data_IF_791737654414
#
_entry.id   IF_791737654414
#
_cell.length_a   1.000
_cell.length_b   1.000
_cell.length_c   1.000
_cell.angle_alpha   90.00
_cell.angle_beta   90.00
_cell.angle_gamma   90.00
#
_symmetry.space_group_name_H-M   'P 1'
#
loop_
_entity.id
_entity.type
_entity.pdbx_description
1 polymer ?
#
# COMPACT_ATOMS: atom_id res chain seq x y z
N UNK A 1 1.76 -26.22 25.72
CA UNK A 1 2.06 -25.00 26.78
C UNK A 1 1.79 -23.72 25.70
N UNK A 2 1.13 -22.93 26.68
CA UNK A 2 0.76 -21.61 26.07
C UNK A 2 1.37 -20.68 25.82
N UNK A 3 1.23 -19.88 24.96
CA UNK A 3 2.90 -18.90 24.26
C UNK A 3 2.33 -17.81 24.61
N UNK A 4 3.12 -16.75 25.51
CA UNK A 4 2.52 -15.48 25.45
C UNK A 4 2.50 -14.46 24.12
N UNK A 5 1.69 -13.97 23.99
CA UNK A 5 1.71 -13.18 22.79
C UNK A 5 1.36 -11.39 23.29
N UNK A 6 2.02 -10.77 22.77
CA UNK A 6 1.83 -9.06 23.10
C UNK A 6 0.71 -8.72 21.65
N UNK A 7 -0.51 -7.80 21.90
CA UNK A 7 -1.40 -7.86 21.06
C UNK A 7 -0.91 -6.04 21.06
N UNK A 8 -1.32 -4.80 20.17
CA UNK A 8 -2.16 -3.58 19.74
C UNK A 8 -3.39 -3.98 19.54
N UNK A 9 -4.30 -3.57 20.47
CA UNK A 9 -6.03 -3.53 20.15
C UNK A 9 -6.62 -2.45 19.99
N UNK A 10 -7.36 -2.18 19.57
CA UNK A 10 -8.25 -1.00 19.57
C UNK A 10 -8.49 -0.93 21.33
N UNK A 11 -8.36 0.14 21.51
CA UNK A 11 -8.96 1.04 22.82
C UNK A 11 -10.10 1.83 22.29
N UNK A 12 -10.21 2.58 21.32
CA UNK A 12 -11.41 3.56 20.71
C UNK A 12 -11.19 3.20 19.43
N UNK A 13 -12.51 3.39 19.02
CA UNK A 13 -12.64 3.49 17.35
C UNK A 13 -11.92 4.96 16.93
N UNK A 14 -10.80 5.20 16.17
CA UNK A 14 -10.74 6.61 15.81
C UNK A 14 -11.66 7.41 15.06
N UNK A 15 -11.65 9.17 15.73
CA UNK A 15 -12.58 9.70 15.05
C UNK A 15 -11.32 10.78 14.72
N UNK A 16 -11.59 11.09 12.88
CA UNK A 16 -10.36 11.70 12.23
C UNK A 16 -9.15 11.13 12.48
N UNK A 17 -8.14 12.02 12.41
CA UNK A 17 -6.49 10.81 12.45
C UNK A 17 -6.37 10.04 13.77
N UNK A 18 -6.02 9.17 13.37
CA UNK A 18 -5.60 8.11 14.86
C UNK A 18 -4.69 8.67 15.60
N UNK A 19 -4.96 8.48 17.01
CA UNK A 19 -3.93 9.23 17.96
C UNK A 19 -3.63 7.60 18.84
N UNK A 20 -2.56 7.90 19.34
CA UNK A 20 -1.85 6.71 20.34
C UNK A 20 -3.07 6.13 20.52
N UNK A 21 -3.41 6.95 21.84
CA UNK A 21 -4.67 6.07 23.04
C UNK A 21 -5.57 5.96 22.42
N UNK A 22 -6.03 5.65 20.90
CA UNK A 22 -7.02 5.22 20.39
C UNK A 22 -6.29 3.56 20.42
N UNK A 23 -5.39 3.17 21.02
CA UNK A 23 -4.37 1.75 20.86
C UNK A 23 -4.43 1.17 22.30
N UNK A 24 -4.29 0.30 22.72
CA UNK A 24 -4.03 -0.39 23.74
C UNK A 24 -3.11 -1.49 23.63
N UNK A 25 -1.89 -1.76 24.72
CA UNK A 25 -0.78 -3.12 24.38
C UNK A 25 -1.23 -4.23 25.56
N UNK A 26 -1.71 -5.12 25.06
CA UNK A 26 -1.91 -6.06 26.11
C UNK A 26 -1.13 -7.48 25.48
N UNK A 27 -0.85 -8.32 26.99
CA UNK A 27 -0.39 -9.66 26.95
C UNK A 27 -1.54 -10.71 27.10
N UNK A 28 -1.36 -11.50 26.32
CA UNK A 28 -2.68 -12.53 25.72
C UNK A 28 -1.75 -14.10 26.05
N UNK A 29 -2.26 -15.06 26.30
CA UNK A 29 -1.89 -16.56 26.32
C UNK A 29 -2.57 -16.57 24.41
N UNK A 30 -1.91 -17.58 24.00
CA UNK A 30 -2.01 -17.89 22.54
C UNK A 30 -2.06 -19.60 22.73
N UNK A 31 -3.18 -20.13 22.13
CA UNK A 31 -3.40 -21.35 22.14
C UNK A 31 -2.25 -22.35 21.40
N UNK A 32 -2.17 -23.30 21.32
CA UNK A 32 -1.32 -24.72 20.59
C UNK A 32 -2.26 -24.53 19.28
N UNK A 33 -2.04 -24.94 17.93
CA UNK A 33 -2.36 -25.10 16.50
C UNK A 33 -3.10 -26.21 16.84
N UNK A 34 -4.19 -26.71 16.16
CA UNK A 34 -4.95 -27.62 15.97
C UNK A 34 -4.40 -27.85 14.57
N UNK A 35 -5.12 -29.43 14.36
CA UNK A 35 -5.23 -30.16 13.16
C UNK A 35 -5.33 -29.12 11.87
N UNK A 36 -4.54 -28.94 10.70
CA UNK A 36 -4.68 -27.92 9.81
C UNK A 36 -4.48 -26.51 10.17
N UNK A 37 -3.88 -26.14 11.38
CA UNK A 37 -3.62 -25.19 11.73
C UNK A 37 -1.96 -24.85 11.78
N UNK A 38 -1.36 -23.63 11.94
CA UNK A 38 -0.21 -23.34 12.26
C UNK A 38 0.10 -22.10 13.28
N UNK A 39 1.32 -21.96 13.92
CA UNK A 39 1.27 -20.76 14.64
C UNK A 39 2.66 -20.03 14.54
N UNK A 40 2.52 -19.03 14.32
CA UNK A 40 3.54 -18.01 13.74
C UNK A 40 4.02 -17.36 14.38
N UNK A 41 5.10 -16.44 15.22
CA UNK A 41 5.23 -15.31 15.02
C UNK A 41 5.82 -14.36 14.41
N UNK A 42 5.38 -12.90 14.63
CA UNK A 42 5.88 -12.14 13.84
C UNK A 42 6.85 -11.55 13.62
N UNK A 43 7.84 -11.53 12.21
CA UNK A 43 9.21 -10.98 12.21
C UNK A 43 8.86 -9.21 11.97
N UNK A 44 8.00 -9.22 10.78
CA UNK A 44 8.06 -7.46 10.28
C UNK A 44 5.74 -7.01 10.20
N UNK A 45 5.61 -6.20 10.69
CA UNK A 45 4.51 -5.87 10.00
C UNK A 45 4.45 -4.80 9.10
N UNK A 46 3.65 -5.06 8.22
CA UNK A 46 3.46 -3.42 7.28
C UNK A 46 2.57 -2.93 8.19
N UNK A 47 2.65 -1.32 8.32
CA UNK A 47 1.40 -0.21 8.25
C UNK A 47 0.91 0.44 6.98
N UNK A 48 -0.14 -0.38 6.36
CA UNK A 48 -0.94 0.39 5.52
C UNK A 48 -2.16 1.42 5.84
N UNK A 49 -2.51 2.67 4.73
CA UNK A 49 -2.89 3.29 4.94
C UNK A 49 -4.91 2.73 5.00
N UNK A 50 -5.25 1.86 4.47
CA UNK A 50 -6.52 1.01 4.27
C UNK A 50 -6.83 0.31 5.73
N UNK A 51 -5.93 0.21 6.35
CA UNK A 51 -6.36 -0.19 7.49
C UNK A 51 -7.07 0.92 8.62
N UNK A 52 -7.17 2.38 8.45
CA UNK A 52 -7.58 3.23 8.59
C UNK A 52 -9.41 2.95 8.75
N UNK A 53 -9.29 2.43 7.11
CA UNK A 53 -11.01 2.47 6.80
C UNK A 53 -11.59 1.48 7.32
N UNK A 54 -10.68 0.13 7.73
CA UNK A 54 -11.26 -0.97 7.86
C UNK A 54 -11.74 -0.51 9.61
N UNK A 55 -11.55 0.36 10.22
CA UNK A 55 -11.85 0.11 11.75
C UNK A 55 -13.06 1.82 11.43
N UNK A 56 -13.60 1.80 10.80
CA UNK A 56 -14.64 2.47 10.40
C UNK A 56 -15.53 2.25 9.55
N UNK A 57 -15.51 0.69 8.94
CA UNK A 57 -16.51 -0.13 8.57
C UNK A 57 -16.49 0.49 6.92
N UNK A 58 -15.61 1.46 6.45
CA UNK A 58 -15.79 1.53 4.78
C UNK A 58 -14.54 1.17 4.34
N UNK A 59 -14.70 -0.75 4.53
CA UNK A 59 -13.89 -0.97 3.60
C UNK A 59 -14.58 -2.40 3.27
N UNK A 60 -14.17 -3.10 2.65
CA UNK A 60 -14.84 -4.53 2.12
C UNK A 60 -14.53 -6.19 3.38
N UNK A 61 -13.47 -5.45 4.39
CA UNK A 61 -13.10 -6.61 5.15
C UNK A 61 -13.98 -5.90 6.42
N UNK A 62 -13.85 -7.18 7.13
CA UNK A 62 -15.04 -7.40 8.41
C UNK A 62 -13.98 -6.18 9.55
N UNK A 63 -14.81 -4.97 10.08
CA UNK A 63 -14.71 -3.80 10.84
C UNK A 63 -14.07 -4.49 12.34
N UNK A 64 -12.86 -3.85 12.64
CA UNK A 64 -12.83 -4.79 14.22
C UNK A 64 -13.45 -4.00 15.13
N UNK A 65 -13.94 -4.56 16.30
CA UNK A 65 -14.54 -3.94 17.27
C UNK A 65 -13.66 -3.48 18.34
N UNK A 66 -14.19 -2.80 19.42
CA UNK A 66 -12.69 -2.38 20.90
C UNK A 66 -12.31 -3.60 21.14
N UNK A 67 -11.22 -3.70 21.52
CA UNK A 67 -10.00 -4.73 22.22
C UNK A 67 -10.02 -5.93 21.00
N UNK A 68 -10.56 -5.89 19.59
CA UNK A 68 -9.99 -6.41 18.25
C UNK A 68 -8.40 -5.78 18.12
N UNK A 69 -7.66 -6.60 17.65
CA UNK A 69 -6.31 -6.26 16.96
C UNK A 69 -6.73 -5.91 15.35
N UNK A 70 -6.12 -4.47 14.83
CA UNK A 70 -6.36 -4.37 13.79
C UNK A 70 -5.57 -4.99 12.71
N UNK A 71 -5.84 -4.94 11.21
CA UNK A 71 -5.42 -5.78 9.99
C UNK A 71 -3.96 -5.10 10.16
N UNK A 72 -3.29 -6.07 9.43
CA UNK A 72 -1.61 -5.80 8.85
C UNK A 72 -1.21 -6.98 8.32
N UNK A 73 -0.28 -6.95 7.13
CA UNK A 73 0.37 -8.08 6.76
C UNK A 73 1.93 -8.05 7.44
N UNK A 74 1.82 -9.20 7.29
CA UNK A 74 3.32 -9.31 8.31
C UNK A 74 3.96 -10.33 7.85
N UNK A 75 5.80 -10.23 7.61
CA UNK A 75 6.21 -11.65 7.25
C UNK A 75 6.21 -12.09 8.69
N UNK A 76 5.87 -13.56 8.72
CA UNK A 76 5.91 -14.87 10.23
C UNK A 76 6.91 -15.45 10.16
N UNK A 77 7.37 -15.75 11.03
CA UNK A 77 7.98 -17.23 10.99
C UNK A 77 7.27 -17.98 11.75
N UNK A 78 6.81 -19.42 11.16
CA UNK A 78 5.81 -20.68 11.69
C UNK A 78 6.92 -21.37 12.40
N UNK A 79 6.24 -20.92 13.95
CA UNK A 79 7.08 -21.86 15.13
C UNK A 79 6.17 -23.06 15.55
N UNK A 80 5.13 -23.19 15.28
CA UNK A 80 4.77 -24.85 15.31
C UNK A 80 3.39 -25.01 14.34
N UNK A 81 3.42 -25.86 13.74
CA UNK A 81 2.81 -26.50 12.56
C UNK A 81 2.15 -27.40 12.42
N UNK A 82 0.60 -28.10 12.51
CA UNK A 82 0.16 -28.97 12.12
C UNK A 82 -0.90 -28.72 10.97
N UNK A 83 -0.34 -28.06 9.87
CA UNK A 83 -0.72 -27.87 9.04
C UNK A 83 0.13 -28.71 7.75
N UNK A 84 -0.51 -29.32 6.49
CA UNK A 84 0.15 -30.01 5.20
C UNK A 84 1.64 -29.45 4.98
N UNK A 85 0.71 -27.97 4.82
CA UNK A 85 1.93 -27.45 3.35
C UNK A 85 2.88 -26.35 4.18
N UNK A 86 2.63 -25.59 5.35
CA UNK A 86 3.29 -25.04 6.34
C UNK A 86 4.05 -25.30 7.01
N UNK A 87 5.59 -25.55 7.23
CA UNK A 87 6.26 -26.22 8.82
C UNK A 87 7.03 -25.24 8.73
N UNK A 88 6.92 -25.66 10.06
CA UNK A 88 7.72 -25.04 11.53
C UNK A 88 9.67 -24.74 10.37
N UNK A 89 9.68 -23.43 11.03
CA UNK A 89 10.93 -22.67 10.77
C UNK A 89 10.42 -21.88 8.99
N UNK A 90 9.09 -21.97 8.20
CA UNK A 90 9.15 -21.54 7.37
C UNK A 90 9.25 -19.70 7.64
N UNK A 91 8.81 -19.06 6.48
CA UNK A 91 8.58 -17.50 6.43
C UNK A 91 7.56 -17.67 5.61
N UNK A 92 6.62 -17.01 6.45
CA UNK A 92 5.37 -16.55 5.33
C UNK A 92 4.67 -15.32 5.56
N UNK A 93 4.21 -14.84 4.21
CA UNK A 93 3.18 -13.16 4.12
C UNK A 93 2.18 -13.68 4.97
N UNK A 94 1.34 -13.74 5.60
CA UNK A 94 0.14 -13.24 5.99
C UNK A 94 -0.72 -12.19 6.74
N UNK A 95 -2.11 -12.11 6.76
CA UNK A 95 -2.65 -11.03 7.42
C UNK A 95 -2.90 -11.28 9.08
N UNK A 96 -1.64 -11.21 9.66
CA UNK A 96 -2.20 -11.28 10.96
C UNK A 96 -2.47 -10.43 11.58
N UNK A 97 -2.10 -9.20 11.39
CA UNK A 97 -2.77 -8.01 12.16
C UNK A 97 -1.64 -7.26 13.25
N UNK A 98 -1.90 -6.65 14.28
CA UNK A 98 -0.85 -5.79 14.69
C UNK A 98 -0.78 -7.00 15.76
N UNK A 99 0.05 -7.54 16.03
CA UNK A 99 0.04 -8.58 16.91
C UNK A 99 1.72 -9.56 16.96
N UNK A 100 2.05 -10.50 18.25
CA UNK A 100 3.63 -10.38 17.62
C UNK A 100 3.61 -11.92 17.51
N UNK A 101 2.15 -12.54 17.82
CA UNK A 101 1.63 -14.34 17.25
C UNK A 101 0.84 -14.42 17.04
N UNK A 102 0.14 -15.32 16.33
CA UNK A 102 -0.55 -15.12 15.47
C UNK A 102 -0.95 -16.47 15.20
N UNK A 103 -2.05 -17.24 15.01
CA UNK A 103 -2.65 -19.53 14.49
C UNK A 103 -3.43 -18.21 13.20
N UNK A 104 -2.87 -19.51 12.29
CA UNK A 104 -3.84 -19.09 10.80
C UNK A 104 -3.74 -21.19 10.56
N UNK A 105 -5.28 -20.95 9.42
CA UNK A 105 -5.48 -22.18 8.52
C UNK A 105 -4.68 -22.17 7.42
N UNK A 106 -4.02 -21.16 7.19
CA UNK A 106 -3.14 -21.12 5.79
C UNK A 106 -4.05 -20.77 4.89
N UNK A 107 -5.16 -19.93 4.99
CA UNK A 107 -6.00 -19.23 4.09
C UNK A 107 -4.91 -17.93 4.08
N UNK A 108 -5.32 -17.52 2.78
CA UNK A 108 -4.20 -16.54 2.05
C UNK A 108 -2.67 -15.83 2.88
N UNK A 109 -2.47 -17.19 2.83
CA UNK A 109 -0.95 -17.48 3.56
C UNK A 109 -0.23 -17.72 2.03
N UNK A 110 1.08 -16.77 2.04
CA UNK A 110 2.20 -17.10 0.43
C UNK A 110 3.67 -17.02 1.69
N UNK A 111 4.17 -18.07 0.97
CA UNK A 111 5.88 -18.44 1.31
C UNK A 111 6.18 -17.18 0.84
N UNK A 112 7.42 -16.50 1.45
CA UNK A 112 8.06 -15.12 0.91
C UNK A 112 8.97 -15.65 0.32
N UNK A 113 8.86 -14.89 -0.73
CA UNK A 113 9.77 -14.74 -2.04
C UNK A 113 10.59 -13.86 -2.44
N UNK A 114 11.77 -13.52 -2.23
CA UNK A 114 12.22 -11.98 -2.39
C UNK A 114 13.16 -12.53 -3.21
N UNK A 115 13.94 -13.68 -3.47
CA UNK A 115 14.96 -13.78 -4.35
C UNK A 115 16.30 -13.75 -3.51
N UNK A 116 17.30 -12.45 -4.02
CA UNK A 116 18.32 -11.95 -3.62
C UNK A 116 18.01 -10.95 -2.71
N UNK A 117 16.83 -10.11 -3.21
CA UNK A 117 15.97 -8.80 -2.16
C UNK A 117 15.99 -8.97 -0.69
N UNK A 118 16.01 -7.92 0.36
CA UNK A 118 15.81 -8.13 1.41
C UNK A 118 14.44 -8.62 1.67
N UNK A 119 13.92 -9.15 2.58
CA UNK A 119 13.04 -9.66 3.11
C UNK A 119 11.38 -8.81 3.31
N UNK A 120 12.10 -7.77 4.14
CA UNK A 120 11.20 -6.35 3.80
C UNK A 120 10.38 -6.38 2.39
N UNK A 121 11.14 -6.05 1.45
CA UNK A 121 10.51 -6.03 0.12
C UNK A 121 9.31 -6.89 -0.38
N UNK A 122 9.08 -8.41 0.84
CA UNK A 122 7.36 -8.77 0.39
C UNK A 122 6.32 -7.98 1.35
N UNK A 123 6.72 -7.06 1.77
CA UNK A 123 5.42 -5.91 2.13
C UNK A 123 5.40 -5.20 1.11
N UNK A 124 6.55 -5.07 0.55
CA UNK A 124 6.42 -3.42 -0.15
C UNK A 124 6.53 -3.82 -1.97
N UNK A 125 7.81 -3.11 -2.32
CA UNK A 125 7.88 -3.80 -3.75
C UNK A 125 7.95 -5.03 -4.27
N UNK A 126 7.72 -6.18 -3.39
CA UNK A 126 7.39 -7.44 -4.23
C UNK A 126 6.06 -8.01 -3.82
N UNK A 127 5.73 -7.36 -2.40
CA UNK A 127 4.41 -7.47 -1.96
C UNK A 127 3.22 -7.13 -2.78
N UNK A 128 1.68 -6.64 -1.57
CA UNK A 128 0.78 -6.21 -2.33
C UNK A 128 1.18 -5.21 -2.72
N UNK A 129 1.60 -3.95 -2.44
CA UNK A 129 1.92 -2.32 -2.95
C UNK A 129 2.45 -2.59 -4.18
N UNK A 130 3.06 -3.71 -4.97
CA UNK A 130 3.90 -3.78 -5.52
C UNK A 130 2.79 -4.33 -6.89
N UNK A 131 2.32 -5.36 -6.66
CA UNK A 131 1.66 -6.29 -6.92
C UNK A 131 -0.06 -4.73 -6.89
N UNK A 132 -0.18 -4.27 -6.40
CA UNK A 132 -0.99 -3.25 -6.64
C UNK A 132 -0.85 -2.41 -8.00
N UNK A 133 0.10 -1.87 -8.10
CA UNK A 133 0.89 -0.61 -8.96
C UNK A 133 1.02 -1.74 -10.62
N UNK A 134 1.39 -3.14 -10.66
CA UNK A 134 1.67 -4.27 -11.12
C UNK A 134 0.61 -4.38 -11.79
N UNK A 135 -0.45 -4.79 -11.39
CA UNK A 135 -1.86 -5.63 -11.88
C UNK A 135 -3.12 -4.21 -12.21
N UNK A 136 -2.75 -2.87 -11.71
CA UNK A 136 -3.48 -1.98 -12.15
C UNK A 136 -3.08 -1.53 -13.54
N UNK A 137 -1.70 -1.01 -13.51
CA UNK A 137 -1.45 -0.90 -14.94
C UNK A 137 -1.53 -1.79 -15.78
N UNK A 138 -1.35 -3.19 -15.77
CA UNK A 138 -0.60 -4.09 -16.84
C UNK A 138 -2.54 -4.71 -17.07
N UNK A 139 -3.39 -4.65 -16.42
CA UNK A 139 -4.56 -5.18 -16.12
C UNK A 139 -5.79 -3.97 -16.76
N UNK A 140 -6.74 -3.12 -15.83
CA UNK A 140 -7.11 -2.45 -16.46
C UNK A 140 -7.25 -0.99 -16.76
N UNK A 141 -6.22 -0.49 -16.88
CA UNK A 141 -5.04 0.62 -17.27
C UNK A 141 -4.71 0.34 -19.12
N UNK A 142 -4.17 -1.06 -18.91
CA UNK A 142 -3.89 -1.86 -20.11
C UNK A 142 -2.66 -0.83 -20.19
N UNK A 143 -1.67 -0.03 -19.82
CA UNK A 143 -0.55 1.28 -20.00
C UNK A 143 0.22 0.35 -21.40
N UNK A 144 0.54 1.74 -22.47
CA UNK A 144 1.15 1.70 -23.52
C UNK A 144 2.46 2.69 -23.45
N UNK A 145 3.36 2.00 -24.50
CA UNK A 145 4.56 2.68 -24.71
C UNK A 145 4.04 3.94 -25.29
N UNK A 146 4.80 5.61 -24.68
CA UNK A 146 4.24 6.74 -24.34
C UNK A 146 3.15 7.33 -23.86
N UNK A 147 2.44 6.63 -23.11
CA UNK A 147 1.46 7.18 -21.94
C UNK A 147 1.54 8.03 -21.17
N UNK A 148 1.01 9.15 -21.27
CA UNK A 148 1.32 9.93 -19.44
C UNK A 148 0.52 9.53 -18.59
N UNK A 149 1.47 8.48 -17.82
CA UNK A 149 1.05 8.24 -16.06
C UNK A 149 1.24 9.93 -14.92
N UNK A 150 0.06 9.88 -14.80
CA UNK A 150 0.08 10.94 -13.58
C UNK A 150 -0.14 9.83 -12.09
N UNK A 151 0.64 9.90 -11.33
CA UNK A 151 0.12 9.35 -9.85
C UNK A 151 0.44 10.34 -8.69
N UNK A 152 -0.67 10.16 -8.16
CA UNK A 152 -0.73 10.82 -6.97
C UNK A 152 -0.19 10.08 -5.59
N UNK A 153 0.52 10.54 -4.44
CA UNK A 153 1.14 9.88 -3.26
C UNK A 153 1.99 8.91 -3.76
N UNK A 154 2.96 9.99 -4.87
CA UNK A 154 4.07 9.38 -5.81
C UNK A 154 5.23 8.86 -4.99
N UNK A 155 5.83 9.03 -3.97
CA UNK A 155 6.83 8.13 -3.21
C UNK A 155 6.18 7.44 -1.93
N UNK A 156 4.76 6.86 -1.86
CA UNK A 156 4.56 5.71 -1.31
C UNK A 156 4.86 4.74 -1.78
N UNK A 157 4.93 3.24 -0.96
CA UNK A 157 4.99 2.41 -1.39
C UNK A 157 4.56 1.53 -3.10
N UNK A 158 3.10 2.19 -3.19
CA UNK A 158 2.29 1.91 -4.62
C UNK A 158 2.67 2.92 -5.65
N UNK A 159 2.81 4.07 -5.37
CA UNK A 159 3.09 5.40 -6.09
C UNK A 159 4.41 5.28 -7.11
N UNK A 160 5.14 4.85 -5.58
CA UNK A 160 7.26 4.88 -6.32
C UNK A 160 6.99 3.79 -7.19
N UNK A 161 6.10 2.34 -7.06
CA UNK A 161 6.02 1.12 -8.14
C UNK A 161 5.30 1.37 -9.42
N UNK A 162 4.46 2.40 -9.59
CA UNK A 162 3.45 2.92 -10.62
C UNK A 162 4.58 3.75 -11.51
N UNK A 163 5.92 4.50 -10.58
CA UNK A 163 6.49 5.31 -11.71
C UNK A 163 7.03 4.33 -12.72
N UNK A 164 8.14 3.47 -11.72
CA UNK A 164 9.18 2.50 -12.23
C UNK A 164 8.56 1.34 -13.44
N UNK A 165 6.92 0.85 -13.23
CA UNK A 165 6.88 0.00 -14.10
C UNK A 165 6.39 1.18 -15.20
N UNK A 166 5.74 2.19 -15.18
CA UNK A 166 5.77 3.21 -15.78
C UNK A 166 7.00 3.28 -17.12
N UNK A 167 8.25 3.55 -16.22
CA UNK A 167 9.41 3.68 -17.13
C UNK A 167 9.95 2.75 -17.75
N UNK A 168 9.92 1.00 -17.06
CA UNK A 168 10.25 -0.09 -17.74
C UNK A 168 9.03 -0.27 -18.76
N UNK A 169 8.19 -0.20 -19.11
CA UNK A 169 7.67 -0.38 -20.32
C UNK A 169 7.16 1.05 -21.12
N UNK A 170 8.39 2.12 -21.23
CA UNK A 170 8.76 3.11 -21.96
C UNK A 170 7.69 4.45 -21.78
N UNK A 171 6.71 4.09 -20.59
CA UNK A 171 6.03 5.44 -20.65
C UNK A 171 6.71 6.24 -19.80
N UNK A 172 5.50 7.65 -19.78
CA UNK A 172 6.20 9.01 -18.81
C UNK A 172 5.49 8.48 -17.68
N UNK A 173 5.80 8.72 -16.69
CA UNK A 173 5.29 9.32 -14.79
C UNK A 173 5.69 10.74 -14.55
N UNK A 174 4.75 10.78 -14.75
CA UNK A 174 4.48 12.83 -13.44
C UNK A 174 3.95 11.88 -12.29
N UNK A 175 5.37 12.61 -11.20
CA UNK A 175 4.24 12.31 -9.53
C UNK A 175 4.06 13.71 -9.06
N UNK A 176 3.15 13.02 -8.04
CA UNK A 176 2.73 14.24 -6.97
C UNK A 176 2.93 13.86 -5.76
N UNK A 177 3.74 14.61 -4.66
CA UNK A 177 4.27 14.42 -3.47
C UNK A 177 4.43 15.41 -2.34
N UNK A 178 4.13 15.13 -1.28
CA UNK A 178 4.38 16.21 -0.04
C UNK A 178 5.85 16.75 0.53
N UNK A 179 6.53 17.74 -0.65
CA UNK A 179 7.58 18.35 0.05
C UNK A 179 8.69 17.73 -1.26
N UNK A 180 9.81 18.70 -0.69
CA UNK A 180 11.15 18.74 -1.80
C UNK A 180 11.67 17.36 -1.90
N UNK A 181 12.12 16.65 -0.59
CA UNK A 181 13.14 15.55 -0.53
C UNK A 181 12.04 14.41 -0.94
N UNK A 182 10.26 14.62 -1.03
CA UNK A 182 9.96 13.15 -1.81
C UNK A 182 9.87 12.99 -2.85
N UNK A 183 9.55 14.40 -3.59
CA UNK A 183 9.51 15.00 -5.02
C UNK A 183 11.03 14.26 -5.82
N UNK A 184 12.02 15.00 -4.83
CA UNK A 184 13.08 14.25 -5.45
C UNK A 184 14.30 13.40 -5.27
N UNK A 185 13.41 12.35 -4.46
CA UNK A 185 13.43 10.91 -4.11
C UNK A 185 12.71 10.21 -5.23
N UNK A 186 11.85 10.66 -5.89
CA UNK A 186 10.89 9.82 -6.96
C UNK A 186 11.35 10.22 -8.20
N UNK A 187 11.69 11.55 -8.62
CA UNK A 187 12.73 11.70 -9.59
C UNK A 187 13.66 10.82 -9.91
N UNK A 188 14.69 10.78 -8.67
CA UNK A 188 15.70 9.94 -8.93
C UNK A 188 15.74 8.65 -8.38
N UNK A 189 15.10 7.75 -8.06
CA UNK A 189 14.90 6.39 -7.67
C UNK A 189 13.43 5.64 -8.33
N UNK A 190 12.11 6.29 -8.74
CA UNK A 190 11.18 5.87 -9.06
C UNK A 190 10.92 6.12 -10.43
N UNK A 191 12.24 6.62 -11.06
CA UNK A 191 11.88 6.99 -12.39
C UNK A 191 11.07 7.72 -12.93
N UNK A 192 11.00 8.74 -12.16
CA UNK A 192 9.63 9.45 -12.75
C UNK A 192 10.20 10.55 -13.05
N UNK A 193 9.79 11.64 -14.49
CA UNK A 193 10.69 12.52 -15.06
C UNK A 193 10.22 13.81 -14.47
N UNK A 194 9.12 13.92 -13.36
CA UNK A 194 8.90 15.13 -13.07
C UNK A 194 7.95 14.56 -11.70
N UNK A 195 8.21 15.46 -10.78
CA UNK A 195 7.33 15.01 -8.96
C UNK A 195 7.07 16.52 -9.26
N UNK A 196 5.62 16.93 -8.80
CA UNK A 196 5.01 18.38 -8.38
C UNK A 196 4.95 18.17 -6.55
N UNK A 197 5.58 19.29 -6.34
CA UNK A 197 5.74 19.27 -4.58
C UNK A 197 4.23 19.91 -4.67
N UNK A 198 2.92 19.56 -4.16
CA UNK A 198 1.86 19.50 -3.49
C UNK A 198 1.60 20.54 -2.56
N UNK A 199 2.68 20.76 -1.83
CA UNK A 199 2.69 21.24 -0.82
C UNK A 199 3.36 22.95 -0.88
N UNK A 200 3.81 22.99 -2.28
CA UNK A 200 4.54 24.32 -2.94
C UNK A 200 4.19 25.24 -3.89
N UNK A 201 3.60 24.22 -5.18
CA UNK A 201 3.48 24.40 -6.57
C UNK A 201 1.88 24.21 -6.38
N UNK A 202 1.76 25.10 -7.51
CA UNK A 202 0.26 25.23 -7.58
C UNK A 202 -0.13 23.79 -9.11
N UNK A 203 -0.61 22.56 -8.39
CA UNK A 203 -1.16 21.63 -9.04
C UNK A 203 -1.48 21.54 -10.21
N UNK A 204 -2.32 22.42 -10.59
CA UNK A 204 -3.39 22.45 -12.05
C UNK A 204 -2.45 23.00 -12.92
N UNK A 205 -1.74 24.48 -12.74
CA UNK A 205 -0.69 24.75 -13.48
C UNK A 205 0.40 23.70 -14.11
N UNK A 206 0.88 22.84 -12.68
CA UNK A 206 2.07 22.19 -12.90
C UNK A 206 1.58 20.78 -13.83
N UNK A 207 0.39 20.47 -14.01
CA UNK A 207 -0.14 19.24 -14.84
C UNK A 207 -0.30 19.98 -16.00
N UNK A 208 -1.04 21.26 -16.35
CA UNK A 208 -0.90 21.63 -17.95
C UNK A 208 0.46 22.06 -18.54
N UNK A 209 1.47 22.29 -17.51
CA UNK A 209 3.06 22.22 -18.12
C UNK A 209 3.52 21.34 -18.58
N UNK A 210 3.17 20.03 -17.39
CA UNK A 210 4.10 18.78 -17.61
C UNK A 210 3.25 17.89 -18.28
N UNK A 211 2.07 17.70 -18.58
CA UNK A 211 0.80 17.35 -19.68
C UNK A 211 0.04 18.03 -20.71
N UNK A 212 0.78 18.57 -21.55
CA UNK A 212 -0.16 19.41 -22.47
C UNK A 212 -0.96 18.70 -23.38
N UNK A 213 -1.04 17.83 -23.57
CA UNK A 213 -1.79 16.89 -24.21
C UNK A 213 -2.50 16.34 -23.33
N UNK A 214 -2.71 16.84 -21.98
CA UNK A 214 -3.43 15.60 -21.25
C UNK A 214 -2.66 14.28 -20.49
N UNK A 215 -3.41 13.39 -19.44
CA UNK A 215 -2.93 12.86 -18.81
C UNK A 215 -3.73 11.12 -19.78
N UNK A 216 -2.90 10.22 -19.85
CA UNK A 216 -3.83 9.33 -20.30
C UNK A 216 -4.47 8.04 -18.73
N UNK A 217 -3.24 8.03 -18.68
CA UNK A 217 -3.76 7.23 -17.11
C UNK A 217 -3.32 7.82 -15.75
N UNK A 218 -4.32 8.06 -15.02
CA UNK A 218 -4.45 8.83 -13.90
C UNK A 218 -4.84 8.01 -12.59
N UNK A 219 -3.43 7.20 -12.05
CA UNK A 219 -3.57 6.48 -10.73
C UNK A 219 -3.55 6.94 -9.52
N UNK A 220 -5.05 7.46 -8.62
CA UNK A 220 -5.06 8.11 -7.93
C UNK A 220 -5.10 6.92 -6.48
N UNK A 221 -4.22 7.11 -5.99
CA UNK A 221 -4.16 7.13 -4.27
C UNK A 221 -4.78 7.66 -3.35
N UNK A 222 -5.40 9.01 -3.48
CA UNK A 222 -5.85 10.10 -2.74
C UNK A 222 -6.45 11.10 -3.01
N UNK A 223 -7.33 11.36 -3.66
CA UNK A 223 -9.16 11.55 -3.85
C UNK A 223 -8.96 13.05 -3.67
N UNK A 224 -9.48 13.43 -3.53
CA UNK A 224 -10.19 14.79 -2.88
C UNK A 224 -9.38 16.02 -4.21
N UNK A 225 -8.57 17.35 -3.46
CA UNK A 225 -8.54 17.94 -4.91
C UNK A 225 -7.95 17.90 -5.90
N UNK A 226 -7.06 16.87 -5.32
CA UNK A 226 -5.78 16.28 -6.82
C UNK A 226 -6.67 15.73 -7.87
N UNK A 227 -7.43 14.77 -7.39
CA UNK A 227 -8.57 14.32 -7.77
C UNK A 227 -9.51 15.26 -8.65
N UNK A 228 -10.32 16.24 -8.15
CA UNK A 228 -10.73 17.41 -8.48
C UNK A 228 -10.50 18.14 -9.67
N UNK A 229 -9.35 18.20 -9.87
CA UNK A 229 -8.12 18.98 -10.63
C UNK A 229 -8.28 18.76 -11.76
N UNK A 230 -7.63 17.10 -11.24
CA UNK A 230 -7.36 16.25 -12.88
C UNK A 230 -8.44 16.14 -13.53
N UNK A 231 -10.01 15.31 -12.69
CA UNK A 231 -11.28 15.07 -13.87
C UNK A 231 -11.36 16.76 -14.43
N UNK A 232 -11.58 18.03 -13.75
CA UNK A 232 -11.80 18.62 -14.17
C UNK A 232 -11.56 19.35 -15.85
N UNK A 233 -9.95 19.15 -15.90
CA UNK A 233 -9.35 19.43 -17.30
C UNK A 233 -8.29 18.71 -17.79
N UNK A 234 -7.90 17.71 -17.38
CA UNK A 234 -6.03 17.08 -17.28
C UNK A 234 -6.25 15.89 -17.60
N UNK A 235 -7.75 15.03 -18.16
CA UNK A 235 -7.67 14.22 -18.60
C UNK A 235 -7.62 14.14 -20.24
N UNK A 236 -6.59 13.22 -21.17
CA UNK A 236 -6.56 13.46 -22.74
C UNK A 236 -8.10 12.28 -22.54
N UNK A 237 -7.94 11.96 -24.13
CA UNK A 237 -8.92 11.48 -24.80
C UNK A 237 -9.10 10.11 -24.33
N UNK A 238 -10.04 9.18 -24.18
CA UNK A 238 -10.14 7.65 -23.93
C UNK A 238 -8.84 7.29 -22.47
N UNK A 239 -8.78 8.65 -21.80
CA UNK A 239 -7.52 8.27 -20.87
C UNK A 239 -8.44 7.22 -19.76
N UNK A 240 -7.60 6.66 -18.97
CA UNK A 240 -8.13 5.70 -17.65
C UNK A 240 -7.78 6.28 -16.39
N UNK A 241 -8.92 6.21 -15.40
CA UNK A 241 -8.41 6.60 -14.36
C UNK A 241 -8.85 5.44 -13.13
N UNK A 242 -7.64 5.12 -12.46
CA UNK A 242 -7.40 3.76 -11.16
C UNK A 242 -7.39 4.38 -9.56
N UNK A 243 -8.73 4.14 -9.57
CA UNK A 243 -9.33 4.29 -7.94
C UNK A 243 -9.01 3.60 -7.16
N UNK A 244 -7.51 3.77 -6.97
CA UNK A 244 -6.55 2.52 -5.81
C UNK A 244 -6.90 3.14 -4.44
N UNK A 245 -6.79 4.49 -4.48
CA UNK A 245 -7.08 4.82 -2.51
C UNK A 245 -7.44 6.05 -2.66
N UNK A 246 -7.97 6.49 -1.56
CA UNK A 246 -8.79 8.07 -1.17
C UNK A 246 -7.97 8.40 0.40
N UNK A 247 -6.91 8.58 0.20
CA UNK A 247 -6.22 8.60 1.64
C UNK A 247 -6.39 9.64 2.02
N UNK A 248 -6.39 11.03 1.36
CA UNK A 248 -7.03 12.14 2.11
C UNK A 248 -8.86 12.48 2.45
N UNK A 249 -9.05 11.13 2.53
CA UNK A 249 -10.52 11.42 3.07
C UNK A 249 -10.51 9.58 4.10
N UNK A 250 -9.88 9.20 4.53
CA UNK A 250 -9.68 7.91 5.17
C UNK A 250 -9.76 8.56 6.74
N UNK A 251 -9.40 10.08 7.15
CA UNK A 251 -9.61 10.30 8.25
C UNK A 251 -11.07 11.33 8.69
N UNK A 252 -11.60 11.50 7.67
CA UNK A 252 -12.58 12.46 6.94
C UNK A 252 -14.28 11.81 7.65
N UNK A 253 -14.64 12.41 8.79
CA UNK A 253 -16.24 11.79 9.40
C UNK A 253 -17.28 12.19 8.49
N UNK A 254 -17.35 12.80 6.99
CA UNK A 254 -17.78 12.79 5.57
C UNK A 254 -17.39 12.95 5.01
N UNK A 255 -18.26 12.04 3.54
CA UNK A 255 -17.30 12.35 2.23
C UNK A 255 -17.23 13.56 1.81
N UNK A 256 -16.12 14.20 0.99
CA UNK A 256 -16.06 14.89 0.35
C UNK A 256 -17.45 15.03 -1.06
N UNK A 257 -17.27 16.53 -1.27
CA UNK A 257 -17.88 16.90 -2.32
C UNK A 257 -17.36 15.98 -3.44
N UNK A 258 -17.63 15.03 -4.36
CA UNK A 258 -17.09 14.49 -5.39
C UNK A 258 -16.59 15.28 -6.98
N UNK A 259 -15.81 14.84 -7.36
CA UNK A 259 -15.88 15.58 -8.53
C UNK A 259 -16.93 15.82 -9.49
N UNK A 260 -16.33 17.02 -10.75
CA UNK A 260 -17.78 17.35 -11.72
C UNK A 260 -17.23 16.20 -12.94
N UNK A 261 -18.01 15.27 -13.22
CA UNK A 261 -18.10 14.24 -14.09
C UNK A 261 -17.86 14.40 -15.80
N UNK A 262 -18.51 15.77 -15.67
CA UNK A 262 -18.94 16.42 -17.17
C UNK A 262 -17.58 15.59 -18.02
N UNK A 263 -16.37 16.12 -17.45
CA UNK A 263 -14.80 16.11 -18.57
C UNK A 263 -15.43 14.32 -18.51
N UNK A 264 -15.39 13.73 -18.28
CA UNK A 264 -15.21 11.86 -18.14
C UNK A 264 -16.27 11.91 -19.29
N UNK A 265 -17.68 11.97 -19.43
CA UNK A 265 -17.66 12.17 -20.69
C UNK A 265 -17.30 12.91 -21.86
N UNK A 266 -16.95 14.03 -21.64
CA UNK A 266 -16.15 14.45 -22.76
C UNK A 266 -14.85 14.37 -23.61
N UNK A 267 -13.96 13.83 -22.41
CA UNK A 267 -12.80 12.88 -22.95
C UNK A 267 -13.24 11.21 -22.89
N UNK A 268 -14.52 10.24 -23.09
CA UNK A 268 -14.73 9.41 -22.61
C UNK A 268 -13.62 8.55 -21.78
N UNK A 269 -13.22 9.34 -20.70
CA UNK A 269 -12.08 8.67 -19.84
C UNK A 269 -13.48 7.45 -19.24
N UNK A 270 -12.76 6.35 -18.44
CA UNK A 270 -12.85 5.12 -17.71
C UNK A 270 -12.44 4.95 -16.61
N UNK A 271 -13.53 5.03 -15.81
CA UNK A 271 -13.05 4.96 -14.23
C UNK A 271 -13.00 3.67 -13.58
N UNK A 272 -12.61 3.09 -13.21
CA UNK A 272 -11.98 1.60 -12.60
C UNK A 272 -11.71 1.80 -10.72
N UNK A 273 -12.58 1.45 -10.09
CA UNK A 273 -12.71 0.79 -8.73
C UNK A 273 -11.74 -0.11 -8.54
N UNK A 274 -10.42 0.13 -8.05
CA UNK A 274 -9.13 -0.91 -8.06
C UNK A 274 -9.37 -1.53 -7.02
N UNK A 275 -9.12 -2.95 -7.18
CA UNK A 275 -9.17 -3.60 -5.23
C UNK A 275 -7.88 -4.80 -5.78
N UNK A 276 -6.89 -4.56 -5.36
CA UNK A 276 -5.90 -5.89 -5.80
C UNK A 276 -5.84 -7.20 -6.08
N UNK A 277 -6.62 -8.01 -4.81
CA UNK A 277 -7.47 -9.15 -4.45
C UNK A 277 -8.30 -9.32 -5.66
N UNK A 278 -8.52 -8.79 -7.02
CA UNK A 278 -9.90 -9.28 -7.76
C UNK A 278 -8.35 -9.79 -9.15
N UNK A 279 -7.15 -9.30 -8.79
CA UNK A 279 -5.87 -9.72 -9.75
C UNK A 279 -5.49 -10.95 -9.59
N UNK A 280 -5.67 -12.05 -8.57
CA UNK A 280 -4.65 -13.05 -8.08
C UNK A 280 -3.98 -13.57 -9.36
N UNK A 281 -4.73 -13.51 -10.08
CA UNK A 281 -4.05 -14.30 -11.49
C UNK A 281 -2.92 -13.97 -12.11
N UNK A 282 -2.93 -12.58 -11.92
CA UNK A 282 -1.80 -11.92 -12.30
C UNK A 282 0.03 -12.11 -11.20
N UNK A 283 -0.04 -12.33 -10.37
CA UNK A 283 0.25 -12.86 -9.03
C UNK A 283 1.68 -13.52 -9.46
N UNK A 284 1.69 -14.49 -10.32
CA UNK A 284 2.67 -15.06 -10.36
C UNK A 284 3.49 -14.80 -11.68
N UNK A 285 2.92 -13.66 -12.45
CA UNK A 285 3.88 -12.91 -13.73
C UNK A 285 4.31 -11.61 -12.76
N UNK A 286 3.33 -11.23 -12.08
CA UNK A 286 4.19 -10.11 -11.20
C UNK A 286 4.96 -10.67 -10.36
N UNK A 287 5.37 -11.80 -9.54
CA UNK A 287 6.68 -12.58 -8.88
C UNK A 287 7.55 -11.94 -9.49
N UNK A 288 7.51 -13.02 -11.19
CA UNK A 288 8.62 -13.50 -12.10
C UNK A 288 9.17 -12.04 -12.51
N UNK A 289 8.21 -11.23 -12.94
CA UNK A 289 8.72 -10.19 -13.61
C UNK A 289 9.55 -9.33 -12.29
N UNK A 290 8.85 -9.18 -11.41
CA UNK A 290 9.16 -8.08 -10.34
C UNK A 290 10.94 -8.49 -9.92
N UNK A 291 10.87 -9.74 -9.62
CA UNK A 291 12.31 -10.18 -9.28
C UNK A 291 13.23 -10.28 -10.29
N UNK A 292 13.12 -10.30 -11.81
CA UNK A 292 14.13 -9.98 -12.78
C UNK A 292 14.35 -8.49 -12.86
N UNK A 293 13.46 -7.86 -12.77
CA UNK A 293 13.38 -6.20 -12.59
C UNK A 293 14.35 -6.02 -11.54
N UNK A 294 14.18 -6.41 -10.27
CA UNK A 294 14.76 -5.91 -8.94
C UNK A 294 16.61 -6.87 -9.30
N UNK A 295 16.79 -7.75 -10.26
CA UNK A 295 18.23 -8.26 -10.30
C UNK A 295 19.09 -7.36 -11.48
N UNK A 296 17.58 -6.57 -12.06
CA UNK A 296 18.33 -5.28 -12.95
C UNK A 296 18.77 -4.57 -12.45
N UNK A 297 18.71 -3.90 -11.27
CA UNK A 297 18.51 -2.81 -10.74
C UNK A 297 17.58 -1.88 -10.79
N UNK A 298 16.13 -2.43 -11.82
CA UNK A 298 15.35 -1.55 -12.21
C UNK A 298 14.63 -0.73 -11.12
N UNK A 299 14.43 -1.69 -9.96
CA UNK A 299 13.50 -1.37 -8.87
C UNK A 299 14.25 -1.04 -7.59
N UNK A 300 14.35 0.06 -7.11
CA UNK A 300 14.05 0.98 -6.02
C UNK A 300 13.24 1.14 -4.77
N UNK A 301 13.35 1.17 -3.97
CA UNK A 301 12.61 1.71 -2.80
C UNK A 301 13.08 2.04 -1.44
N UNK A 302 12.02 2.64 -0.75
CA UNK A 302 12.40 3.15 0.50
C UNK A 302 11.70 2.90 1.72
N UNK A 303 12.33 2.40 2.77
CA UNK A 303 11.26 1.58 3.98
C UNK A 303 11.52 3.18 4.72
N UNK A 304 10.28 3.13 6.00
CA UNK A 304 10.17 3.37 7.04
C UNK A 304 10.28 2.61 8.15
N UNK A 305 11.31 2.38 8.99
CA UNK A 305 11.32 1.39 10.18
C UNK A 305 11.07 1.36 10.62
N UNK A 306 11.00 0.77 11.86
CA UNK A 306 11.05 1.29 13.25
C UNK A 306 10.93 -0.50 14.15
N UNK A 307 11.60 -0.26 15.07
CA UNK A 307 11.86 -1.37 16.06
C UNK A 307 10.66 -1.58 16.98
N UNK A 308 10.32 -2.70 17.48
CA UNK A 308 9.29 -2.84 18.77
C UNK A 308 7.69 -3.00 18.61
N UNK A 309 6.93 -3.53 19.07
CA UNK A 309 5.62 -4.16 18.51
C UNK A 309 4.97 -2.39 19.96
N UNK A 310 5.43 -1.99 21.04
CA UNK A 310 5.26 -1.32 21.63
C UNK A 310 5.02 0.34 20.64
N UNK A 311 6.06 0.21 19.36
CA UNK A 311 6.02 1.72 18.55
C UNK A 311 4.84 1.53 17.29
N UNK A 312 3.78 0.60 17.01
CA UNK A 312 3.26 0.23 15.88
C UNK A 312 2.51 1.38 16.60
N UNK A 313 1.20 1.48 17.25
CA UNK A 313 0.73 2.92 17.11
C UNK A 313 1.02 3.95 16.67
N UNK A 314 2.11 4.75 17.56
CA UNK A 314 3.01 6.10 16.87
C UNK A 314 3.61 6.39 15.73
N UNK A 315 3.97 4.93 15.20
CA UNK A 315 4.10 4.58 13.56
C UNK A 315 3.21 4.80 12.88
N UNK A 316 1.69 4.16 13.07
CA UNK A 316 0.80 4.07 12.09
C UNK A 316 0.16 5.70 12.37
N UNK A 317 0.25 6.14 13.50
CA UNK A 317 -0.39 7.55 13.55
C UNK A 317 0.59 8.77 12.85
N UNK A 318 2.03 7.96 12.53
CA UNK A 318 3.14 9.17 11.91
C UNK A 318 2.74 9.04 10.24
N UNK A 319 2.36 7.58 9.77
CA UNK A 319 1.63 7.30 8.27
C UNK A 319 0.56 7.81 7.95
N UNK A 320 -0.78 7.91 8.98
CA UNK A 320 -2.17 8.59 8.57
C UNK A 320 -1.40 10.18 8.42
N UNK A 321 -0.63 11.00 9.07
CA UNK A 321 -0.17 12.33 8.68
C UNK A 321 0.55 12.52 7.81
N UNK A 322 0.86 11.56 6.85
CA UNK A 322 1.82 11.70 6.09
C UNK A 322 3.01 11.80 6.28
N UNK A 323 3.62 11.57 7.37
CA UNK A 323 5.45 12.30 7.75
C UNK A 323 6.13 10.71 7.79
N UNK A 324 5.62 9.82 6.83
CA UNK A 324 6.31 8.45 6.92
C UNK A 324 7.54 8.97 5.42
N UNK A 325 8.01 8.22 4.94
CA UNK A 325 9.35 8.03 3.66
C UNK A 325 9.32 6.40 3.39
N UNK A 326 8.47 6.64 1.57
CA UNK A 326 8.77 5.16 1.68
C UNK A 326 7.25 4.37 2.20
N UNK A 327 7.79 2.93 1.86
CA UNK A 327 6.63 1.76 3.58
C UNK A 327 7.03 1.66 4.28
N UNK A 328 6.09 1.69 5.03
CA UNK A 328 6.22 1.84 6.48
C UNK A 328 5.56 0.53 7.55
N UNK A 329 6.62 0.19 8.07
CA UNK A 329 7.27 -1.08 8.55
C UNK A 329 7.52 -1.30 10.21
N UNK A 330 6.97 -1.82 10.69
CA UNK A 330 7.33 -2.08 12.67
C UNK A 330 8.21 -3.78 12.60
N UNK A 331 9.62 -3.11 12.87
CA UNK A 331 9.98 -4.80 12.89
C UNK A 331 10.01 -4.80 14.78
N UNK A 332 9.34 -6.53 14.68
CA UNK A 332 9.15 -6.96 16.21
C UNK A 332 10.14 -7.73 16.90
N UNK A 333 11.25 -8.54 16.36
CA UNK A 333 12.33 -8.96 16.52
C UNK A 333 13.69 -8.72 15.64
N UNK A 334 14.76 -9.50 15.96
CA UNK A 334 16.21 -9.49 15.17
C UNK A 334 15.73 -10.77 14.00
N UNK A 335 16.23 -10.61 13.31
CA UNK A 335 16.29 -11.91 12.62
C UNK A 335 17.25 -12.12 11.28
#
# INVERSE_FOLDING_TARGET
MSIQATLVTLKNIPKGIPKIDDFEIIESEIREPKEGEFLAETVYLALDPYVRVTMVGRHFFNTPEICDVPRGSTISRIISSKHNSYKEGDLVVMESGMQSHAISDGADVHHVNTGSAPITTALGILGMPGFTAYSALLGPAQLQEDDVVLVSAASGAVGSMVGQIASIKNAKAIGIAGGKEKCQWTIKNASMQNCIDRKRENIDQKISELCPRGVDIFFDNTGGEIQNIVFSKHLALNSKIILSGMISQYNSNKPPSGPNLGNICKQRATIYGFVVYDFEHMRESFIRDALSWYEQGLLHYSEDLVFGIENTPAHFVKLMKGKNFGKTIVQFMDF
#
